data_IF_531208229807
#
_entry.id   IF_531208229807
#
_cell.length_a   1.000
_cell.length_b   1.000
_cell.length_c   1.000
_cell.angle_alpha   90.00
_cell.angle_beta   90.00
_cell.angle_gamma   90.00
#
_symmetry.space_group_name_H-M   'P 1'
#
loop_
_entity.id
_entity.type
_entity.pdbx_description
1 polymer ?
#
# COMPACT_ATOMS: atom_id res chain seq x y z
N UNK A 1 51.54 -49.53 56.05
CA UNK A 1 50.40 -50.24 56.23
C UNK A 1 49.92 -49.87 54.72
N UNK A 2 49.50 -51.20 54.10
CA UNK A 2 48.61 -51.49 52.74
C UNK A 2 48.89 -50.31 51.80
N UNK A 3 49.45 -50.93 50.88
CA UNK A 3 49.53 -50.72 49.27
C UNK A 3 48.23 -51.70 48.81
N UNK A 4 47.23 -51.12 48.36
CA UNK A 4 46.03 -51.52 47.26
C UNK A 4 45.77 -50.77 45.63
N UNK A 5 45.82 -51.51 44.91
CA UNK A 5 45.40 -51.41 43.26
C UNK A 5 44.35 -50.76 43.50
N UNK A 6 43.86 -50.10 42.00
CA UNK A 6 42.80 -50.19 41.43
C UNK A 6 42.82 -49.89 40.20
N UNK A 7 42.34 -50.91 39.57
CA UNK A 7 42.03 -51.46 38.40
C UNK A 7 41.62 -50.02 37.67
N UNK A 8 42.10 -49.93 35.66
CA UNK A 8 41.63 -48.85 35.13
C UNK A 8 40.14 -49.88 34.31
N UNK A 9 39.08 -49.53 34.61
CA UNK A 9 38.07 -50.12 33.89
C UNK A 9 37.79 -49.44 32.57
N UNK A 10 37.77 -50.19 31.12
CA UNK A 10 37.61 -49.38 29.99
C UNK A 10 36.06 -49.67 29.78
N UNK A 11 35.12 -48.77 29.84
CA UNK A 11 33.69 -48.78 29.19
C UNK A 11 33.64 -48.64 27.94
N UNK A 12 33.83 -49.24 26.82
CA UNK A 12 33.48 -49.33 25.91
C UNK A 12 32.11 -48.64 25.70
N UNK A 13 31.78 -47.52 25.19
CA UNK A 13 30.50 -47.09 25.20
C UNK A 13 30.19 -47.26 22.97
N UNK A 14 29.49 -48.00 22.73
CA UNK A 14 29.05 -47.98 21.11
C UNK A 14 28.23 -46.76 21.21
N UNK A 15 28.70 -46.25 19.97
CA UNK A 15 27.78 -44.93 19.89
C UNK A 15 26.47 -45.42 18.58
N UNK A 16 25.83 -45.60 18.95
CA UNK A 16 24.32 -45.19 18.16
C UNK A 16 24.28 -44.26 17.09
N UNK A 17 23.79 -44.34 16.32
CA UNK A 17 23.95 -43.28 14.97
C UNK A 17 22.52 -42.19 14.98
N UNK A 18 22.77 -40.76 15.37
CA UNK A 18 21.42 -40.03 15.43
C UNK A 18 20.58 -40.15 14.34
N UNK A 19 19.54 -40.53 14.06
CA UNK A 19 18.71 -40.59 13.00
C UNK A 19 18.66 -39.19 12.43
N UNK A 20 18.46 -38.75 11.35
CA UNK A 20 18.39 -37.12 10.75
C UNK A 20 17.12 -37.46 10.46
N UNK A 21 15.76 -36.64 10.85
CA UNK A 21 14.64 -36.43 10.50
C UNK A 21 14.42 -35.86 8.82
N UNK A 22 13.91 -36.75 8.17
CA UNK A 22 13.65 -36.12 6.89
C UNK A 22 13.22 -34.75 7.04
N UNK A 23 13.65 -34.04 6.26
CA UNK A 23 12.96 -32.70 6.19
C UNK A 23 11.59 -32.56 5.43
N UNK A 24 10.85 -32.70 5.83
CA UNK A 24 9.04 -32.25 5.23
C UNK A 24 9.02 -31.36 4.76
N UNK A 25 9.67 -30.99 3.40
CA UNK A 25 9.42 -29.63 3.01
C UNK A 25 7.71 -29.14 3.48
N UNK A 26 7.67 -27.94 3.82
CA UNK A 26 6.25 -27.33 4.32
C UNK A 26 5.52 -27.45 3.42
N UNK A 27 4.70 -27.88 3.35
CA UNK A 27 2.87 -28.24 2.59
C UNK A 27 2.54 -26.33 2.17
N UNK A 28 2.96 -26.47 1.54
CA UNK A 28 2.28 -24.61 0.92
C UNK A 28 0.53 -25.30 1.43
N UNK A 29 0.31 -24.53 2.00
CA UNK A 29 -0.96 -24.08 2.11
C UNK A 29 -1.30 -23.61 1.08
N UNK A 30 -2.30 -23.83 0.62
CA UNK A 30 -3.14 -23.11 -0.82
C UNK A 30 -3.48 -21.18 -0.05
N UNK A 31 -2.72 -19.81 -0.18
CA UNK A 31 -2.47 -19.21 0.14
C UNK A 31 -4.50 -18.73 -0.23
N UNK A 32 -4.45 -18.25 0.92
CA UNK A 32 -6.18 -18.06 1.17
C UNK A 32 -6.37 -16.87 0.36
N UNK A 33 -7.47 -16.83 -0.78
CA UNK A 33 -7.75 -15.96 -1.96
C UNK A 33 -7.30 -14.47 -1.22
N UNK A 34 -6.68 -13.64 -2.37
CA UNK A 34 -6.99 -12.25 -1.94
C UNK A 34 -7.59 -11.90 -2.11
N UNK A 35 -8.39 -10.16 -0.84
CA UNK A 35 -9.19 -9.77 -1.05
C UNK A 35 -9.79 -9.39 -2.32
N UNK A 36 -8.50 -8.42 -3.13
CA UNK A 36 -8.63 -7.99 -4.62
C UNK A 36 -6.71 -8.09 -4.83
N UNK A 37 -6.82 -8.97 -6.03
CA UNK A 37 -5.43 -9.38 -6.63
C UNK A 37 -5.26 -8.41 -7.55
N UNK A 38 -4.49 -7.25 -7.84
CA UNK A 38 -4.13 -6.64 -8.78
C UNK A 38 -4.19 -7.15 -9.95
N UNK A 39 -3.36 -8.47 -10.36
CA UNK A 39 -2.79 -8.81 -11.46
C UNK A 39 -3.99 -9.10 -12.13
N UNK A 40 -5.32 -9.38 -11.46
CA UNK A 40 -6.71 -9.95 -11.95
C UNK A 40 -7.80 -9.13 -12.27
N UNK A 41 -7.05 -7.50 -12.46
CA UNK A 41 -7.88 -6.34 -12.99
C UNK A 41 -7.50 -5.99 -14.18
N UNK A 42 -8.84 -5.21 -15.06
CA UNK A 42 -8.34 -5.11 -15.99
C UNK A 42 -8.14 -4.15 -16.29
N UNK A 43 -7.01 -3.74 -17.82
CA UNK A 43 -6.57 -2.94 -18.03
C UNK A 43 -7.44 -1.54 -18.18
N UNK A 44 -7.27 -0.32 -17.39
CA UNK A 44 -7.25 0.65 -17.80
C UNK A 44 -6.55 2.00 -18.14
N UNK A 45 -5.64 1.50 -19.24
CA UNK A 45 -5.30 2.45 -20.23
C UNK A 45 -3.41 2.76 -20.02
N UNK A 46 -3.44 3.85 -20.58
CA UNK A 46 -2.18 4.29 -20.77
C UNK A 46 -1.09 4.76 -19.85
N UNK A 47 0.02 4.32 -19.16
CA UNK A 47 0.99 4.74 -18.29
C UNK A 47 1.74 5.30 -18.53
N UNK A 48 2.56 5.70 -20.21
CA UNK A 48 3.50 5.89 -20.94
C UNK A 48 4.18 7.46 -20.54
N UNK A 49 2.60 8.72 -19.71
CA UNK A 49 3.04 9.83 -19.46
C UNK A 49 3.38 9.83 -18.03
N UNK A 50 3.27 8.54 -17.30
CA UNK A 50 3.71 8.34 -15.58
C UNK A 50 5.21 8.00 -15.20
N UNK A 51 5.57 9.21 -14.81
CA UNK A 51 7.20 8.91 -14.76
C UNK A 51 7.65 8.64 -13.39
N UNK A 52 8.84 8.71 -12.66
CA UNK A 52 9.07 8.19 -11.79
C UNK A 52 9.73 6.56 -12.03
N UNK A 53 10.58 5.85 -10.71
CA UNK A 53 11.49 5.14 -10.48
C UNK A 53 11.39 3.57 -11.05
N UNK A 54 9.76 3.57 -11.21
CA UNK A 54 9.25 2.02 -10.93
C UNK A 54 9.10 1.29 -12.33
N UNK A 55 8.88 0.19 -12.51
CA UNK A 55 8.45 -0.19 -13.84
C UNK A 55 6.66 0.04 -14.53
N UNK A 56 7.11 0.18 -16.12
CA UNK A 56 5.52 0.35 -16.13
C UNK A 56 4.62 -0.67 -16.05
N UNK A 57 5.11 -1.60 -15.93
CA UNK A 57 4.06 -2.82 -14.83
C UNK A 57 3.01 -2.32 -13.58
N UNK A 58 4.64 -2.30 -12.87
CA UNK A 58 3.90 -1.59 -11.51
C UNK A 58 2.87 -0.43 -12.08
N UNK A 59 2.91 0.54 -12.61
CA UNK A 59 2.71 1.48 -12.65
C UNK A 59 0.93 1.28 -13.40
N UNK A 60 1.26 0.34 -14.18
CA UNK A 60 -0.09 -0.26 -14.89
C UNK A 60 -1.19 -1.16 -13.43
N UNK A 61 -0.35 -1.82 -12.81
CA UNK A 61 -1.11 -2.60 -11.89
C UNK A 61 -1.34 -1.12 -10.57
N UNK A 62 -0.80 -0.71 -10.42
CA UNK A 62 -1.38 0.49 -9.54
C UNK A 62 -2.43 1.43 -10.06
N UNK A 63 -2.75 1.62 -11.38
CA UNK A 63 -3.49 2.46 -12.35
C UNK A 63 -5.13 1.25 -12.54
N UNK A 64 -5.17 0.44 -12.65
CA UNK A 64 -5.75 -0.73 -12.88
C UNK A 64 -6.31 -0.60 -11.52
N UNK A 65 -5.82 -0.93 -10.82
CA UNK A 65 -6.63 -1.08 -9.04
C UNK A 65 -6.91 0.45 -8.21
N UNK A 66 -6.91 1.26 -8.72
CA UNK A 66 -7.12 2.65 -8.49
C UNK A 66 -8.60 2.76 -9.38
N UNK A 67 -8.66 2.21 -10.47
CA UNK A 67 -9.59 2.27 -11.28
C UNK A 67 -10.65 1.56 -10.66
N UNK A 68 -10.34 -0.14 -10.87
CA UNK A 68 -11.27 -0.84 -10.52
C UNK A 68 -11.85 -1.10 -9.43
N UNK A 69 -10.92 -0.94 -8.30
CA UNK A 69 -11.07 -1.17 -6.96
C UNK A 69 -11.62 0.01 -6.17
N UNK A 70 -10.95 0.95 -6.35
CA UNK A 70 -10.86 2.62 -5.73
C UNK A 70 -12.11 3.06 -6.64
N UNK A 71 -12.25 3.09 -7.67
CA UNK A 71 -13.21 4.18 -8.69
C UNK A 71 -14.33 3.43 -8.76
N UNK A 72 -14.30 2.25 -9.25
CA UNK A 72 -15.48 1.42 -9.88
C UNK A 72 -16.10 2.34 -10.78
N UNK A 73 -17.21 1.30 -11.02
CA UNK A 73 -18.11 2.01 -12.45
C UNK A 73 -19.02 3.29 -12.16
N UNK A 74 -19.46 3.76 -13.62
CA UNK A 74 -20.19 4.78 -13.33
C UNK A 74 -21.32 5.17 -12.51
N UNK A 75 -21.97 4.58 -12.30
CA UNK A 75 -22.98 4.33 -11.33
C UNK A 75 -22.40 4.11 -9.22
N UNK A 76 -20.97 4.27 -9.52
CA UNK A 76 -20.67 3.68 -8.17
C UNK A 76 -19.96 5.06 -7.16
N UNK A 77 -20.66 5.31 -6.00
CA UNK A 77 -20.53 6.19 -5.10
C UNK A 77 -18.83 7.33 -5.51
N UNK A 78 -18.77 8.56 -5.50
CA UNK A 78 -17.37 9.32 -6.22
C UNK A 78 -16.95 8.90 -7.86
N UNK A 79 -17.23 8.22 -8.12
CA UNK A 79 -16.90 8.04 -9.49
C UNK A 79 -16.20 9.14 -10.65
N UNK A 80 -17.64 10.23 -10.31
CA UNK A 80 -17.20 11.78 -11.04
C UNK A 80 -16.00 12.42 -10.56
N UNK A 81 -15.71 12.01 -9.34
CA UNK A 81 -14.49 12.61 -9.02
C UNK A 81 -13.41 12.01 -9.10
N UNK A 82 -13.26 10.55 -9.11
CA UNK A 82 -11.83 9.22 -8.93
C UNK A 82 -11.75 9.15 -10.28
N UNK A 83 -12.71 9.45 -11.40
CA UNK A 83 -12.05 9.19 -13.04
C UNK A 83 -11.05 10.59 -13.63
N UNK A 84 -11.52 11.70 -12.55
CA UNK A 84 -10.49 12.73 -13.53
C UNK A 84 -9.10 13.08 -12.69
N UNK A 85 -8.41 11.75 -11.67
CA UNK A 85 -7.81 11.62 -11.31
C UNK A 85 -6.46 10.98 -12.50
N UNK A 86 -5.23 12.09 -12.19
CA UNK A 86 -4.41 11.83 -13.03
C UNK A 86 -3.22 10.97 -12.27
N UNK A 87 -2.19 9.78 -12.37
CA UNK A 87 -1.20 9.82 -11.58
C UNK A 87 0.08 10.15 -12.69
N UNK A 88 0.97 10.93 -11.93
CA UNK A 88 1.90 12.02 -12.96
C UNK A 88 3.59 11.54 -12.26
N UNK A 89 3.32 10.97 -10.88
CA UNK A 89 4.84 10.55 -10.77
C UNK A 89 4.81 9.44 -9.73
N UNK A 90 5.49 7.97 -9.85
CA UNK A 90 5.33 6.81 -8.84
C UNK A 90 6.66 6.22 -8.66
N UNK A 91 7.21 6.34 -7.36
CA UNK A 91 8.67 6.41 -7.20
C UNK A 91 8.63 5.23 -5.84
N UNK A 92 9.66 4.11 -5.93
CA UNK A 92 10.17 3.45 -4.25
C UNK A 92 11.48 3.67 -4.31
N UNK A 93 11.74 4.28 -3.21
CA UNK A 93 13.17 4.81 -2.64
C UNK A 93 13.54 4.22 -1.54
N UNK A 94 14.96 3.47 -1.28
CA UNK A 94 15.14 3.18 0.05
C UNK A 94 15.63 3.82 1.05
N UNK A 95 14.86 4.17 2.03
CA UNK A 95 15.34 5.44 2.86
C UNK A 95 15.73 4.67 4.15
N UNK A 96 17.30 5.58 4.12
CA UNK A 96 18.03 5.03 4.90
C UNK A 96 18.24 5.46 6.51
N UNK A 97 17.73 6.32 6.58
CA UNK A 97 16.77 7.13 8.14
C UNK A 97 15.87 6.25 8.95
N UNK A 98 15.14 4.90 7.97
CA UNK A 98 14.50 4.16 8.34
C UNK A 98 15.18 2.77 8.06
N UNK A 99 16.15 2.25 8.42
CA UNK A 99 17.25 1.28 8.38
C UNK A 99 17.39 0.62 6.81
N UNK A 100 17.00 1.27 5.94
CA UNK A 100 17.42 0.66 4.66
C UNK A 100 15.88 0.18 4.36
N UNK A 101 14.63 0.55 4.84
CA UNK A 101 13.30 -0.02 4.49
C UNK A 101 13.07 0.81 2.91
N UNK A 102 12.08 0.17 2.30
CA UNK A 102 11.57 0.47 1.10
C UNK A 102 10.43 1.18 1.25
N UNK A 103 10.37 2.61 0.84
CA UNK A 103 9.25 3.78 0.99
C UNK A 103 8.40 3.92 -0.40
N UNK A 104 7.21 3.93 -0.97
CA UNK A 104 6.73 4.14 -2.09
C UNK A 104 5.79 5.32 -2.32
N UNK A 105 6.40 6.59 -2.77
CA UNK A 105 5.50 7.58 -2.53
C UNK A 105 4.63 7.57 -4.58
N UNK A 106 3.55 8.21 -4.78
CA UNK A 106 3.05 8.38 -5.82
C UNK A 106 1.95 9.54 -5.40
N UNK A 107 2.09 10.60 -6.70
CA UNK A 107 1.73 11.87 -6.92
C UNK A 107 0.80 11.44 -8.11
N UNK A 108 -0.78 12.84 -7.53
CA UNK A 108 -1.43 12.19 -8.71
C UNK A 108 -1.89 13.30 -8.73
N UNK A 109 -2.82 14.37 -10.03
CA UNK A 109 -3.35 15.52 -9.93
C UNK A 109 -4.39 15.61 -10.46
N UNK A 110 -5.47 16.23 -9.98
CA UNK A 110 -6.88 17.19 -10.19
C UNK A 110 -7.21 18.15 -10.62
N UNK A 111 -7.99 18.45 -11.29
CA UNK A 111 -8.65 19.42 -11.65
C UNK A 111 -10.17 19.55 -11.00
N UNK A 112 -10.45 20.43 -10.07
CA UNK A 112 -11.33 20.51 -9.02
C UNK A 112 -12.53 21.36 -9.90
N UNK A 113 -13.61 19.96 -10.40
CA UNK A 113 -14.94 20.30 -11.29
C UNK A 113 -15.92 20.47 -10.58
N UNK A 114 -16.60 20.75 -11.16
CA UNK A 114 -18.35 21.40 -10.66
C UNK A 114 -18.91 20.03 -9.96
N UNK A 115 -18.76 18.65 -9.99
CA UNK A 115 -19.42 17.70 -9.34
C UNK A 115 -18.47 17.40 -7.72
N UNK A 116 -17.55 18.19 -7.78
CA UNK A 116 -16.25 17.82 -6.41
C UNK A 116 -17.19 18.97 -5.23
N UNK A 117 -17.97 20.39 -6.01
CA UNK A 117 -18.23 21.42 -4.89
C UNK A 117 -19.17 20.98 -3.73
N UNK A 118 -18.99 21.74 -2.52
CA UNK A 118 -19.73 22.19 -1.83
C UNK A 118 -20.97 23.45 -2.30
N UNK A 119 -21.75 23.42 -1.02
CA UNK A 119 -22.70 24.48 -1.67
C UNK A 119 -22.53 25.97 -1.61
N UNK A 120 -21.12 25.92 -0.91
CA UNK A 120 -20.22 27.55 -0.67
C UNK A 120 -19.26 27.84 -2.03
N UNK A 121 -19.44 26.49 -3.08
CA UNK A 121 -18.30 26.73 -4.45
C UNK A 121 -17.17 26.05 -4.24
N UNK A 122 -16.80 25.66 -3.28
CA UNK A 122 -15.01 25.26 -2.76
C UNK A 122 -15.30 23.74 -2.68
N UNK A 123 -14.44 23.07 -3.07
CA UNK A 123 -14.14 21.42 -2.72
C UNK A 123 -14.21 20.93 -1.79
N UNK A 124 -15.77 19.70 -1.75
CA UNK A 124 -16.21 19.51 -0.86
C UNK A 124 -15.52 18.58 0.37
N UNK A 125 -15.48 18.94 1.42
CA UNK A 125 -14.55 18.20 2.42
C UNK A 125 -14.73 16.76 2.08
N UNK A 126 -15.93 16.03 2.09
CA UNK A 126 -16.34 14.69 1.59
C UNK A 126 -15.76 14.48 0.38
N UNK A 127 -15.74 15.01 -0.77
CA UNK A 127 -14.77 14.54 -1.74
C UNK A 127 -13.19 15.04 -1.58
N UNK A 128 -12.60 15.79 -0.87
CA UNK A 128 -11.37 15.62 -0.57
C UNK A 128 -11.19 14.48 0.53
N UNK A 129 -11.67 14.23 0.96
CA UNK A 129 -11.77 12.72 2.11
C UNK A 129 -11.80 11.61 1.07
N UNK A 130 -12.94 11.39 -0.35
CA UNK A 130 -12.82 10.46 -1.07
C UNK A 130 -11.44 10.13 -1.71
N UNK A 131 -11.09 11.60 -2.46
CA UNK A 131 -10.26 11.82 -3.09
C UNK A 131 -8.57 10.98 -2.25
N UNK A 132 -7.99 11.46 -0.90
CA UNK A 132 -7.67 10.72 -0.01
C UNK A 132 -7.85 9.58 0.03
N UNK A 133 -9.14 8.72 0.63
CA UNK A 133 -9.14 7.16 0.46
C UNK A 133 -8.35 6.71 -0.60
N UNK A 134 -8.60 6.71 -1.75
CA UNK A 134 -8.23 6.39 -3.14
C UNK A 134 -6.22 6.59 -2.76
N UNK A 135 -6.08 8.28 -3.21
CA UNK A 135 -5.01 8.31 -3.41
C UNK A 135 -3.79 8.25 -2.84
N UNK A 136 -4.01 8.22 -1.37
CA UNK A 136 -3.64 7.52 -0.23
C UNK A 136 -3.11 6.01 0.03
N UNK A 137 -4.15 5.42 -0.49
CA UNK A 137 -3.91 4.30 -0.68
C UNK A 137 -3.14 3.71 -1.42
N UNK A 138 -2.46 4.35 -2.50
CA UNK A 138 -1.97 3.64 -3.98
C UNK A 138 -0.65 3.89 -3.46
N UNK A 139 0.43 4.15 -3.00
CA UNK A 139 1.92 3.90 -2.14
C UNK A 139 2.06 2.52 -1.83
N UNK A 140 0.76 2.38 -0.98
CA UNK A 140 0.71 0.94 -0.06
C UNK A 140 0.46 -0.32 -1.54
N UNK A 141 -0.30 -0.12 -2.21
CA UNK A 141 -0.15 -0.90 -3.71
C UNK A 141 0.80 -1.38 -4.28
N UNK A 142 1.46 0.01 -4.92
CA UNK A 142 3.05 0.36 -5.12
C UNK A 142 4.07 -0.21 -4.58
N UNK A 143 4.69 -0.60 -3.28
CA UNK A 143 5.23 -1.23 -2.31
C UNK A 143 4.48 -2.46 -2.18
N UNK A 144 4.16 -2.94 -1.91
CA UNK A 144 3.47 -4.19 -1.79
C UNK A 144 3.79 -5.31 -3.12
N UNK A 145 2.83 -4.98 -4.49
CA UNK A 145 3.66 -4.97 -5.75
C UNK A 145 5.28 -5.12 -5.83
N UNK A 146 6.04 -4.11 -5.44
CA UNK A 146 7.31 -4.19 -5.49
C UNK A 146 7.98 -5.83 -4.64
N UNK A 147 6.90 -5.46 -3.35
CA UNK A 147 7.49 -6.46 -2.13
C UNK A 147 6.85 -7.86 -2.71
N UNK A 148 6.17 -8.05 -3.43
CA UNK A 148 5.72 -9.35 -3.52
C UNK A 148 4.22 -9.94 -2.72
N UNK A 149 3.67 -9.04 -2.13
CA UNK A 149 2.94 -8.93 -1.05
C UNK A 149 1.83 -8.68 -1.56
N UNK A 150 0.57 -8.47 -0.84
CA UNK A 150 -0.79 -7.51 -1.12
C UNK A 150 -0.80 -6.77 -0.51
N UNK A 151 -0.76 -5.41 -1.09
CA UNK A 151 -1.00 -3.86 -0.77
C UNK A 151 -2.48 -3.60 -0.20
N UNK A 152 -3.37 -4.36 -1.70
CA UNK A 152 -4.72 -3.54 -1.16
C UNK A 152 -5.45 -4.15 -0.23
N UNK A 153 -6.03 -3.53 0.31
CA UNK A 153 -7.09 -3.42 2.04
C UNK A 153 -8.25 -2.58 1.52
N UNK A 154 -8.84 -2.64 3.01
CA UNK A 154 -10.21 -1.83 2.98
C UNK A 154 -9.51 -0.68 4.32
N UNK A 155 -9.72 0.65 3.86
CA UNK A 155 -9.96 1.51 4.86
C UNK A 155 -10.58 1.00 6.87
N UNK A 156 -9.22 0.97 7.47
CA UNK A 156 -10.04 1.28 8.92
C UNK A 156 -10.06 2.34 9.71
N UNK A 157 -8.93 3.48 9.14
CA UNK A 157 -8.89 4.93 9.93
C UNK A 157 -8.72 5.54 9.08
N UNK A 158 -9.37 7.17 8.90
CA UNK A 158 -8.67 7.86 7.96
C UNK A 158 -8.55 9.05 9.35
N UNK A 159 -7.38 9.99 9.47
CA UNK A 159 -7.61 11.25 10.11
C UNK A 159 -6.94 12.66 9.28
N UNK A 160 -7.96 13.10 9.07
CA UNK A 160 -7.90 14.22 7.71
C UNK A 160 -7.85 16.06 8.71
N UNK A 161 -6.63 16.38 8.39
CA UNK A 161 -6.82 18.35 8.78
C UNK A 161 -6.98 18.43 7.62
N UNK A 162 -8.00 19.70 7.57
CA UNK A 162 -8.49 20.96 6.43
C UNK A 162 -7.73 21.87 6.51
N UNK A 163 -6.67 22.61 5.79
CA UNK A 163 -5.94 23.53 6.38
C UNK A 163 -6.40 24.80 5.28
N UNK A 164 -6.96 24.61 3.91
CA UNK A 164 -7.25 25.70 3.38
C UNK A 164 -8.18 25.40 2.04
N UNK A 165 -8.77 26.04 1.41
CA UNK A 165 -10.01 25.78 0.39
C UNK A 165 -9.87 25.80 -0.92
N UNK A 166 -9.68 25.02 -1.62
CA UNK A 166 -10.40 25.11 -3.25
C UNK A 166 -11.60 25.46 -4.29
N UNK A 167 -11.11 26.09 -5.27
CA UNK A 167 -12.51 26.89 -5.66
C UNK A 167 -12.08 25.74 -7.17
N UNK A 168 -13.19 26.03 -7.73
CA UNK A 168 -13.81 25.54 -8.71
C UNK A 168 -12.65 25.75 -10.43
N UNK A 169 -12.10 24.84 -10.92
CA UNK A 169 -10.72 25.20 -11.47
C UNK A 169 -9.70 24.81 -10.85
N UNK A 170 -9.30 24.91 -9.72
CA UNK A 170 -8.37 25.07 -8.85
C UNK A 170 -7.30 23.44 -9.07
N UNK A 171 -6.03 23.56 -9.31
CA UNK A 171 -5.03 22.32 -10.05
C UNK A 171 -4.95 22.09 -8.19
N UNK A 172 -5.35 20.82 -8.16
CA UNK A 172 -4.53 20.05 -7.20
C UNK A 172 -3.44 18.96 -7.47
N UNK A 173 -2.61 18.95 -6.52
CA UNK A 173 -1.30 17.88 -6.51
C UNK A 173 -1.86 16.86 -5.25
N UNK A 174 -2.20 15.51 -5.50
CA UNK A 174 -1.96 14.78 -4.35
C UNK A 174 -1.12 14.02 -4.05
N UNK A 175 -0.01 13.89 -2.87
CA UNK A 175 1.35 13.41 -2.71
C UNK A 175 1.05 12.40 -1.55
N UNK A 176 1.50 11.25 -1.57
CA UNK A 176 0.79 9.96 -1.18
C UNK A 176 2.33 9.07 -0.92
N UNK A 177 2.48 8.91 0.40
CA UNK A 177 3.96 8.02 0.94
C UNK A 177 3.25 7.11 1.88
N UNK A 178 3.78 5.67 1.29
CA UNK A 178 3.64 5.01 2.48
C UNK A 178 4.48 5.19 3.82
N UNK A 179 3.91 4.17 5.12
CA UNK A 179 4.66 4.57 6.03
C UNK A 179 5.33 3.36 6.49
N UNK A 180 4.08 2.23 6.39
CA UNK A 180 4.44 0.67 6.75
C UNK A 180 3.24 0.09 6.32
N UNK A 181 4.17 -1.28 6.00
CA UNK A 181 3.33 -2.04 4.86
C UNK A 181 3.64 -3.18 5.75
N UNK A 182 2.82 -3.67 6.71
CA UNK A 182 2.87 -4.73 7.86
C UNK A 182 1.29 -5.95 7.27
N UNK A 183 2.28 -7.05 7.57
CA UNK A 183 0.68 -8.31 7.60
C UNK A 183 -0.76 -8.25 8.03
N UNK A 184 -0.76 -7.32 8.89
CA UNK A 184 -2.20 -7.02 9.60
C UNK A 184 -2.41 -5.78 9.42
N UNK A 185 -1.67 -4.37 9.56
CA UNK A 185 -2.28 -3.30 9.39
C UNK A 185 -1.70 -2.69 8.13
N UNK A 186 -1.48 -1.65 7.44
CA UNK A 186 -0.94 -1.12 6.61
C UNK A 186 -1.12 0.93 6.81
N UNK A 187 0.15 1.24 7.01
CA UNK A 187 -0.43 2.56 6.94
C UNK A 187 0.39 3.78 5.84
N UNK A 188 -0.10 4.70 5.36
CA UNK A 188 -0.16 5.79 4.21
C UNK A 188 -0.37 6.94 4.62
N UNK A 189 0.37 8.07 4.33
CA UNK A 189 -0.04 9.36 4.42
C UNK A 189 -0.20 10.44 2.93
N UNK A 190 -0.70 11.45 2.94
CA UNK A 190 -1.08 12.08 1.79
C UNK A 190 -0.99 13.57 2.69
N UNK A 191 -0.61 14.39 1.74
CA UNK A 191 -0.70 15.80 1.51
C UNK A 191 -1.82 16.09 0.36
N UNK A 192 -2.68 17.33 0.08
CA UNK A 192 -3.40 17.46 -0.73
C UNK A 192 -2.91 19.29 -0.87
N UNK A 193 -2.02 19.36 -2.04
CA UNK A 193 -1.29 21.22 -2.20
C UNK A 193 -2.01 21.75 -3.60
N UNK A 194 -2.73 22.61 -3.39
CA UNK A 194 -3.12 24.44 -4.74
C UNK A 194 -1.65 24.17 -5.65
N UNK A 195 -1.66 23.70 -6.61
CA UNK A 195 -0.03 23.46 -7.74
C UNK A 195 0.13 25.09 -7.99
N UNK A 196 -1.03 25.40 -7.81
CA UNK A 196 -0.55 27.38 -8.41
C UNK A 196 -0.11 28.26 -7.42
N UNK A 197 -0.76 27.70 -5.78
CA UNK A 197 -0.74 28.60 -4.83
C UNK A 197 0.38 28.27 -3.91
N UNK A 198 1.03 26.61 -4.29
CA UNK A 198 1.52 26.06 -2.93
C UNK A 198 0.70 25.60 -2.27
N UNK A 199 -0.42 26.30 -1.50
CA UNK A 199 -1.04 25.87 -0.03
C UNK A 199 -1.51 24.61 0.14
N UNK A 200 -1.19 24.28 1.30
CA UNK A 200 -2.39 22.92 1.36
C UNK A 200 -3.34 23.08 1.85
N UNK A 201 -4.04 22.32 1.07
CA UNK A 201 -5.36 21.83 1.38
C UNK A 201 -6.30 20.85 2.60
N UNK A 202 -5.36 20.12 2.43
CA UNK A 202 -5.50 18.95 3.62
C UNK A 202 -4.71 18.06 3.79
N UNK A 203 -4.49 17.17 4.68
CA UNK A 203 -3.14 16.61 5.39
C UNK A 203 -3.99 15.31 5.78
N UNK A 204 -3.22 13.84 5.50
CA UNK A 204 -4.24 12.83 6.05
C UNK A 204 -2.76 12.24 6.58
N UNK A 205 -3.72 11.49 7.47
CA UNK A 205 -2.84 9.81 7.49
C UNK A 205 -4.31 8.59 7.13
N UNK A 206 -3.82 7.40 6.63
CA UNK A 206 -4.62 6.25 6.86
C UNK A 206 -4.43 5.04 6.79
N UNK A 207 -5.17 4.79 7.27
CA UNK A 207 -4.75 2.74 8.01
C UNK A 207 -5.95 1.63 7.17
N UNK A 208 -5.22 0.91 6.68
CA UNK A 208 -5.88 -0.44 5.96
C UNK A 208 -5.58 -1.24 6.45
N UNK A 209 -6.54 -2.18 6.41
CA UNK A 209 -6.10 -3.75 6.68
C UNK A 209 -6.48 -4.85 5.71
N UNK A 210 -5.99 -6.21 5.41
CA UNK A 210 -7.12 -6.93 4.47
C UNK A 210 -7.80 -7.37 5.00
N UNK A 211 -8.94 -7.99 4.51
CA UNK A 211 -10.33 -8.61 4.94
C UNK A 211 -9.53 -9.86 5.17
N UNK A 212 -10.54 -10.26 6.10
CA UNK A 212 -10.06 -12.30 6.53
C UNK A 212 -11.76 -12.13 5.46
N UNK A 213 -11.13 -13.22 4.16
CA UNK A 213 -12.38 -13.74 3.52
C UNK A 213 -13.41 -14.71 4.30
N UNK A 214 -13.05 -15.83 5.02
CA UNK A 214 -13.55 -16.24 5.84
C UNK A 214 -14.21 -15.96 6.83
N UNK A 215 -14.62 -14.30 6.91
CA UNK A 215 -15.48 -13.72 7.58
C UNK A 215 -16.49 -12.34 6.62
N UNK A 216 -16.21 -13.02 5.16
CA UNK A 216 -17.13 -12.11 4.39
C UNK A 216 -18.15 -12.68 4.12
#
# INVERSE_FOLDING_TARGET
MSAARLHASASTSTETPLSVPSSRSPRMTPESPAWVDPASLPDHGDVSATTGNVGDDIKRLNYNTYFSYGVGDEDCFGYQAGKDVKFVDINVDRRLEHHGRLEATTIAEVVVSKNMLNGAGMLHGGCITYLIDNCCSTPLVVLGLVQGVNGVGVTQGMNVLFHSPASLGARIRIISSSVSLGGRVMTSRCEIINKDTGRIIASAFLNKMQPNMSKL
#
